data_IF_667440067032
#
_entry.id   IF_667440067032
#
_cell.length_a   1.000
_cell.length_b   1.000
_cell.length_c   1.000
_cell.angle_alpha   90.00
_cell.angle_beta   90.00
_cell.angle_gamma   90.00
#
_symmetry.space_group_name_H-M   'P 1'
#
loop_
_entity.id
_entity.type
_entity.pdbx_description
1 polymer ?
#
# COMPACT_ATOMS: atom_id res chain seq x y z
N UNK A 1 66.39 -31.76 -32.98
CA UNK A 1 65.91 -32.10 -31.22
C UNK A 1 65.58 -30.52 -31.08
N UNK A 2 64.54 -30.89 -30.91
CA UNK A 2 63.41 -29.13 -30.38
C UNK A 2 62.88 -29.38 -29.78
N UNK A 3 62.61 -29.28 -28.65
CA UNK A 3 61.65 -29.64 -27.42
C UNK A 3 60.34 -28.05 -27.50
N UNK A 4 59.73 -28.62 -28.00
CA UNK A 4 58.55 -27.54 -27.91
C UNK A 4 57.86 -27.42 -26.47
N UNK A 5 57.71 -26.06 -25.85
CA UNK A 5 57.30 -25.67 -24.73
C UNK A 5 55.53 -25.68 -25.23
N UNK A 6 54.82 -26.41 -24.60
CA UNK A 6 53.67 -26.25 -24.74
C UNK A 6 53.49 -25.49 -23.19
N UNK A 7 53.28 -24.17 -23.59
CA UNK A 7 52.05 -23.25 -22.31
C UNK A 7 51.06 -23.06 -22.60
N UNK A 8 50.80 -23.90 -21.49
CA UNK A 8 49.29 -23.77 -21.11
C UNK A 8 48.66 -22.45 -20.73
N UNK A 9 47.80 -21.83 -20.83
CA UNK A 9 47.15 -20.56 -20.84
C UNK A 9 45.83 -21.38 -19.80
N UNK A 10 46.30 -20.76 -18.45
CA UNK A 10 45.19 -21.11 -17.61
C UNK A 10 43.88 -20.09 -17.93
N UNK A 11 43.00 -20.02 -18.33
CA UNK A 11 42.01 -18.90 -18.58
C UNK A 11 41.73 -19.09 -16.74
N UNK A 12 41.72 -17.76 -16.75
CA UNK A 12 41.04 -17.62 -15.15
C UNK A 12 39.14 -17.23 -15.85
N UNK A 13 38.24 -18.01 -15.73
CA UNK A 13 37.49 -17.47 -15.55
C UNK A 13 36.92 -16.66 -14.12
N UNK A 14 36.65 -15.30 -13.99
CA UNK A 14 36.00 -14.68 -13.72
C UNK A 14 34.25 -14.78 -13.27
N UNK A 15 33.96 -15.98 -12.90
CA UNK A 15 32.52 -16.07 -12.20
C UNK A 15 32.20 -14.51 -11.59
N UNK A 16 31.70 -13.32 -12.25
CA UNK A 16 30.80 -12.49 -11.21
C UNK A 16 29.92 -13.02 -11.16
N UNK A 17 29.69 -13.44 -9.80
CA UNK A 17 28.04 -13.51 -9.15
C UNK A 17 27.04 -12.00 -9.27
N UNK A 18 26.35 -12.08 -10.00
CA UNK A 18 25.36 -11.18 -9.91
C UNK A 18 24.56 -11.18 -8.65
N UNK A 19 24.93 -10.64 -7.69
CA UNK A 19 23.99 -10.57 -6.68
C UNK A 19 22.61 -9.93 -7.22
N UNK A 20 21.30 -10.39 -7.29
CA UNK A 20 20.10 -9.61 -7.72
C UNK A 20 20.19 -9.16 -6.62
N UNK A 21 20.05 -7.89 -5.60
CA UNK A 21 18.89 -7.65 -4.78
C UNK A 21 17.91 -7.52 -5.22
N UNK A 22 16.93 -8.13 -4.59
CA UNK A 22 15.59 -8.34 -4.96
C UNK A 22 15.08 -7.01 -3.91
N UNK A 23 14.54 -5.81 -4.67
CA UNK A 23 14.19 -4.46 -4.40
C UNK A 23 12.72 -4.96 -3.51
N UNK A 24 12.70 -4.63 -2.47
CA UNK A 24 11.32 -4.99 -1.42
C UNK A 24 10.11 -4.54 -2.08
N UNK A 25 9.52 -5.52 -2.43
CA UNK A 25 8.02 -5.60 -2.95
C UNK A 25 7.28 -5.08 -2.13
N UNK A 26 6.88 -3.80 -2.19
CA UNK A 26 6.03 -2.85 -1.42
C UNK A 26 4.40 -3.48 -1.99
N UNK A 27 3.97 -4.15 -0.42
CA UNK A 27 2.75 -4.93 -0.87
C UNK A 27 1.79 -3.84 -0.73
N UNK A 28 0.94 -4.37 -1.86
CA UNK A 28 0.02 -3.23 -2.86
C UNK A 28 -1.48 -4.14 -2.34
N UNK A 29 -2.38 -2.96 -2.04
CA UNK A 29 -4.04 -3.88 -1.84
C UNK A 29 -4.10 -4.39 -3.05
N UNK A 30 -4.85 -5.77 -2.54
CA UNK A 30 -5.43 -6.27 -3.72
C UNK A 30 -7.24 -5.98 -4.21
N UNK A 31 -6.98 -4.74 -4.23
CA UNK A 31 -8.21 -4.39 -4.50
C UNK A 31 -8.00 -3.50 -6.11
N UNK A 32 -9.47 -2.92 -6.17
CA UNK A 32 -9.84 -2.46 -7.52
C UNK A 32 -9.98 -0.60 -7.09
N UNK A 33 -9.15 0.25 -6.85
CA UNK A 33 -9.20 1.46 -6.79
C UNK A 33 -10.33 2.41 -7.66
N UNK A 34 -10.84 2.01 -8.83
CA UNK A 34 -11.95 2.32 -9.35
C UNK A 34 -13.26 2.35 -8.43
N UNK A 35 -13.62 0.92 -8.44
CA UNK A 35 -14.32 0.66 -7.34
C UNK A 35 -14.31 1.07 -6.17
N UNK A 36 -12.94 1.60 -5.65
CA UNK A 36 -12.70 1.84 -4.40
C UNK A 36 -13.37 3.55 -4.47
N UNK A 37 -12.89 4.52 -5.62
CA UNK A 37 -13.50 5.60 -5.44
C UNK A 37 -14.89 5.82 -5.26
N UNK A 38 -15.66 4.68 -6.47
CA UNK A 38 -17.18 5.03 -6.28
C UNK A 38 -17.47 4.50 -4.91
N UNK A 39 -17.28 3.84 -4.33
CA UNK A 39 -17.60 3.31 -3.13
C UNK A 39 -17.41 4.62 -1.82
N UNK A 40 -16.29 4.85 -1.90
CA UNK A 40 -15.81 6.44 -1.00
C UNK A 40 -16.44 7.27 -1.23
N UNK A 41 -17.46 7.59 -2.89
CA UNK A 41 -18.52 8.24 -2.90
C UNK A 41 -19.69 8.22 -2.22
N UNK A 42 -20.20 6.87 -2.62
CA UNK A 42 -21.03 5.98 -2.23
C UNK A 42 -21.75 6.44 -0.81
N UNK A 43 -20.30 6.04 0.11
CA UNK A 43 -20.48 5.62 1.62
C UNK A 43 -20.59 6.99 2.19
N UNK A 44 -20.01 8.29 1.48
CA UNK A 44 -20.21 9.40 2.47
C UNK A 44 -19.10 9.86 3.20
N UNK A 45 -17.76 9.18 2.46
CA UNK A 45 -16.45 9.50 3.59
C UNK A 45 -15.98 10.91 2.93
N UNK A 46 -16.66 11.16 2.00
CA UNK A 46 -15.79 12.93 1.75
C UNK A 46 -16.50 13.62 2.88
N UNK A 47 -17.69 13.50 3.52
CA UNK A 47 -18.77 14.31 4.42
C UNK A 47 -17.41 14.58 5.65
N UNK A 48 -16.57 13.71 6.11
CA UNK A 48 -15.83 13.50 7.24
C UNK A 48 -14.70 13.66 6.92
N UNK A 49 -13.81 13.56 5.73
CA UNK A 49 -12.62 13.31 5.29
C UNK A 49 -12.55 14.13 3.83
N UNK A 50 -11.02 15.36 3.67
CA UNK A 50 -10.40 15.76 2.47
C UNK A 50 -10.12 14.62 2.04
N UNK A 51 -10.51 14.29 0.73
CA UNK A 51 -9.59 13.08 -0.07
C UNK A 51 -9.98 13.41 -1.28
N UNK A 52 -8.57 13.88 -2.23
CA UNK A 52 -7.85 13.60 -3.32
C UNK A 52 -8.43 13.12 -4.29
N UNK A 53 -9.00 13.47 -5.45
CA UNK A 53 -9.80 13.47 -6.29
C UNK A 53 -11.03 12.95 -6.70
N UNK A 54 -11.20 12.48 -4.92
CA UNK A 54 -12.91 12.48 -4.77
C UNK A 54 -13.92 13.94 -4.69
N UNK A 55 -14.44 13.87 -5.39
CA UNK A 55 -15.55 15.14 -5.89
C UNK A 55 -16.53 15.06 -4.32
N UNK A 56 -16.44 16.41 -3.77
CA UNK A 56 -17.00 16.77 -2.44
C UNK A 56 -16.24 16.51 -1.64
N UNK A 57 -15.85 15.84 -1.45
CA UNK A 57 -15.01 15.18 0.06
C UNK A 57 -13.99 16.67 0.25
N UNK A 58 -14.81 16.89 1.42
CA UNK A 58 -14.25 18.11 2.14
C UNK A 58 -14.54 18.29 3.55
N UNK A 59 -14.46 17.30 3.90
CA UNK A 59 -14.87 17.19 5.32
C UNK A 59 -13.94 17.65 6.42
N UNK A 60 -14.23 17.81 7.96
CA UNK A 60 -13.12 18.39 8.94
C UNK A 60 -13.21 17.36 9.87
N UNK A 61 -14.03 16.52 10.09
CA UNK A 61 -14.35 15.75 11.04
C UNK A 61 -13.10 14.76 11.30
N UNK A 62 -13.15 14.13 10.43
CA UNK A 62 -11.68 13.09 10.19
C UNK A 62 -10.54 13.55 9.50
N UNK A 63 -9.39 13.53 9.88
CA UNK A 63 -7.95 13.59 9.21
C UNK A 63 -8.06 13.83 7.57
N UNK A 64 -7.35 14.97 6.92
CA UNK A 64 -7.15 14.73 5.70
C UNK A 64 -6.78 13.48 5.08
N UNK A 65 -6.70 12.94 3.56
CA UNK A 65 -6.74 11.27 3.63
C UNK A 65 -5.50 11.49 2.47
N UNK A 66 -4.62 13.27 2.20
CA UNK A 66 -4.04 13.10 1.49
C UNK A 66 -2.69 11.76 1.38
N UNK A 67 -1.78 11.33 0.74
CA UNK A 67 -0.77 10.77 0.90
C UNK A 67 -0.82 9.25 2.01
N UNK A 68 -1.57 8.75 1.75
CA UNK A 68 -2.57 7.56 2.59
C UNK A 68 -1.22 6.63 2.49
N UNK A 69 -1.09 6.82 1.11
CA UNK A 69 -0.01 5.42 0.70
C UNK A 69 1.52 5.75 1.10
N UNK A 70 1.67 6.96 1.80
CA UNK A 70 3.14 7.00 2.37
C UNK A 70 3.11 7.45 3.37
N UNK A 71 1.75 7.07 4.36
CA UNK A 71 1.77 7.66 6.07
C UNK A 71 2.06 5.98 6.77
N UNK A 72 3.04 6.12 7.97
CA UNK A 72 3.73 5.01 8.40
C UNK A 72 2.88 4.33 9.39
N UNK A 73 1.57 5.15 9.65
CA UNK A 73 0.66 4.82 10.42
C UNK A 73 -0.75 4.98 9.98
N UNK A 74 -1.93 4.00 10.38
CA UNK A 74 -3.02 4.26 9.98
C UNK A 74 -3.80 4.58 11.74
N UNK A 75 -4.44 5.60 11.62
CA UNK A 75 -5.67 6.33 13.10
C UNK A 75 -4.42 6.33 14.36
N UNK A 76 -2.59 6.16 14.03
CA UNK A 76 -1.70 6.74 14.77
C UNK A 76 -1.87 5.23 15.82
N UNK A 77 -2.32 4.15 15.10
CA UNK A 77 -2.11 2.96 15.85
C UNK A 77 -1.98 1.90 15.09
N UNK A 78 -2.08 1.58 14.27
CA UNK A 78 -1.73 0.13 13.60
C UNK A 78 -0.74 0.78 12.11
N UNK A 79 0.07 0.07 12.01
CA UNK A 79 0.96 0.11 10.87
C UNK A 79 0.32 0.07 9.97
N UNK A 80 0.41 0.95 8.94
CA UNK A 80 0.35 0.82 7.57
C UNK A 80 0.84 -0.26 6.63
N UNK A 81 -0.04 -0.69 6.52
CA UNK A 81 0.09 -2.04 5.95
C UNK A 81 -1.79 -2.04 5.12
N UNK A 82 -1.61 -2.92 4.03
CA UNK A 82 -3.06 -3.29 3.49
C UNK A 82 -3.50 -4.26 4.07
N UNK A 83 -2.94 -5.33 4.84
CA UNK A 83 -4.08 -5.47 5.80
C UNK A 83 -4.90 -5.10 6.89
N UNK A 84 -3.90 -3.71 7.43
CA UNK A 84 -4.33 -3.12 8.42
C UNK A 84 -4.88 -2.26 8.26
N UNK A 85 -5.47 -1.54 6.79
CA UNK A 85 -5.97 -1.02 6.33
C UNK A 85 -7.26 -1.28 5.92
N UNK A 86 -7.49 -2.63 5.63
CA UNK A 86 -9.05 -3.73 5.58
C UNK A 86 -9.17 -3.68 6.92
N UNK A 87 -8.40 -3.87 7.86
CA UNK A 87 -9.06 -4.03 8.97
C UNK A 87 -9.66 -2.87 9.94
N UNK A 88 -8.99 -2.09 9.56
CA UNK A 88 -9.12 -0.84 10.12
C UNK A 88 -11.02 0.05 9.48
N UNK A 89 -10.59 -0.02 8.31
CA UNK A 89 -11.69 0.07 7.08
C UNK A 89 -13.14 -0.58 7.74
N UNK A 90 -13.25 -1.60 7.86
CA UNK A 90 -14.22 -2.74 8.40
C UNK A 90 -14.76 -2.16 9.84
N UNK A 91 -13.57 -2.34 10.65
CA UNK A 91 -14.09 -1.74 12.20
C UNK A 91 -13.07 -1.22 12.54
N UNK A 92 -13.85 0.20 12.56
CA UNK A 92 -12.37 1.36 13.14
C UNK A 92 -12.62 1.66 14.95
N UNK A 93 -14.05 1.09 15.13
CA UNK A 93 -13.95 1.40 16.90
C UNK A 93 -13.40 0.16 17.47
N UNK A 94 -13.06 -1.05 16.63
CA UNK A 94 -12.10 -1.98 17.72
C UNK A 94 -10.62 -1.68 17.46
N UNK A 95 -10.16 -0.58 16.63
CA UNK A 95 -9.16 0.15 17.05
C UNK A 95 -9.20 0.88 17.38
N UNK A 96 -9.76 2.06 17.33
CA UNK A 96 -9.78 3.35 18.03
C UNK A 96 -11.19 3.33 18.84
N UNK A 97 -11.34 2.71 19.87
CA UNK A 97 -12.66 2.85 20.62
C UNK A 97 -13.31 4.31 20.73
N UNK A 98 -14.42 4.53 20.65
CA UNK A 98 -15.05 5.70 21.05
C UNK A 98 -14.46 6.85 19.67
N UNK A 99 -14.13 6.22 19.05
CA UNK A 99 -13.75 7.08 17.87
C UNK A 99 -14.50 7.45 16.69
N UNK A 100 -14.81 8.48 16.39
CA UNK A 100 -15.67 9.49 15.70
C UNK A 100 -15.49 8.55 14.09
N UNK A 101 -15.17 7.66 13.32
CA UNK A 101 -15.24 7.19 12.41
C UNK A 101 -16.10 5.91 12.72
N UNK A 102 -17.32 6.19 11.99
CA UNK A 102 -18.59 4.78 12.23
C UNK A 102 -18.04 3.57 11.40
N UNK A 103 -18.47 2.43 12.35
CA UNK A 103 -18.34 1.19 10.94
C UNK A 103 -19.46 1.38 10.15
N UNK A 104 -18.99 0.78 8.48
CA UNK A 104 -19.93 1.27 7.59
C UNK A 104 -19.91 -0.03 7.33
N UNK A 105 -19.92 -1.24 7.46
CA UNK A 105 -20.99 -2.54 7.47
C UNK A 105 -19.87 -2.99 6.08
N UNK A 106 -18.70 -2.74 5.85
CA UNK A 106 -18.27 -3.20 4.80
C UNK A 106 -17.26 -4.57 4.83
N UNK A 107 -17.86 -5.24 3.61
CA UNK A 107 -17.33 -6.72 3.53
C UNK A 107 -16.04 -6.53 2.85
N UNK A 108 -14.90 -7.32 2.78
CA UNK A 108 -13.38 -7.76 2.51
C UNK A 108 -13.12 -6.89 1.49
N UNK A 109 -13.77 -7.36 0.56
CA UNK A 109 -14.00 -6.92 -0.80
C UNK A 109 -13.55 -5.55 -0.83
N UNK A 110 -15.25 -5.17 -0.82
CA UNK A 110 -15.04 -3.37 -0.67
C UNK A 110 -14.46 -2.46 0.26
N UNK A 111 -13.86 -3.12 1.18
CA UNK A 111 -12.76 -2.52 2.03
C UNK A 111 -11.22 -2.48 1.47
N UNK A 112 -11.17 -3.61 0.71
CA UNK A 112 -9.75 -3.89 -0.19
C UNK A 112 -10.09 -2.58 -1.13
N UNK A 113 -10.96 -2.87 -2.25
CA UNK A 113 -11.45 -1.93 -3.51
C UNK A 113 -10.87 -0.12 -2.63
N UNK A 114 -11.30 0.43 -1.52
CA UNK A 114 -11.51 1.51 -0.74
C UNK A 114 -9.69 1.79 -0.53
N UNK A 115 -9.18 0.27 0.46
CA UNK A 115 -7.78 0.28 0.18
C UNK A 115 -6.49 0.56 -0.74
N UNK A 116 -7.22 0.01 -1.89
CA UNK A 116 -6.55 0.66 -3.30
C UNK A 116 -6.69 1.72 -4.01
N UNK A 117 -7.54 2.13 -3.70
CA UNK A 117 -7.79 3.68 -3.89
C UNK A 117 -7.08 4.60 -2.86
N UNK A 118 -7.37 4.39 -1.47
CA UNK A 118 -6.48 5.42 -0.53
C UNK A 118 -5.07 5.36 -0.84
N UNK A 119 -4.08 4.10 -1.18
CA UNK A 119 -2.46 3.62 -1.23
C UNK A 119 -2.19 4.54 -2.93
N UNK A 120 -3.01 4.56 -3.27
CA UNK A 120 -2.74 5.34 -4.47
C UNK A 120 -2.51 7.37 -4.21
N UNK A 121 -2.90 7.92 -2.94
CA UNK A 121 -3.43 9.02 -2.54
C UNK A 121 -1.72 9.85 -2.11
N UNK A 122 -0.50 10.36 -3.17
CA UNK A 122 0.49 10.34 -2.91
C UNK A 122 0.86 11.34 -2.12
#
# INVERSE_FOLDING_TARGET
>A
MIDAFKAATFGLIALLAFWTVAAPVEATPDGDPERGAALILQLGCGACHVIPGITGAKGLVGPPLDQMGKRVYIAGVLRNTPESMVTFLRDPQSVVPNGAMPKMDLDESQAQDIAAYLYMLD
#
